data_IF_185605663512
#
_entry.id   IF_185605663512
#
_cell.length_a   1.000
_cell.length_b   1.000
_cell.length_c   1.000
_cell.angle_alpha   90.00
_cell.angle_beta   90.00
_cell.angle_gamma   90.00
#
_symmetry.space_group_name_H-M   'P 1'
#
loop_
_entity.id
_entity.type
_entity.pdbx_description
1 polymer ?
#
# COMPACT_ATOMS: atom_id res chain seq x y z
N UNK A 1 36.86 -10.78 -9.16
CA UNK A 1 36.01 -9.95 -9.61
C UNK A 1 35.20 -10.09 -10.17
N UNK A 2 34.96 -11.54 -10.65
CA UNK A 2 33.58 -12.14 -11.86
C UNK A 2 32.80 -12.34 -10.89
N UNK A 3 33.14 -13.67 -9.55
CA UNK A 3 32.22 -13.77 -8.85
C UNK A 3 31.32 -12.68 -7.80
N UNK A 4 32.35 -11.53 -7.23
CA UNK A 4 31.14 -10.52 -6.43
C UNK A 4 30.54 -9.85 -7.40
N UNK A 5 30.81 -9.69 -8.84
CA UNK A 5 29.54 -9.42 -9.71
C UNK A 5 28.61 -9.94 -9.84
N UNK A 6 28.58 -11.59 -10.20
CA UNK A 6 27.66 -12.15 -10.44
C UNK A 6 26.81 -12.51 -8.87
N UNK A 7 27.47 -12.54 -7.67
CA UNK A 7 26.74 -12.05 -6.65
C UNK A 7 26.14 -11.18 -6.41
N UNK A 8 26.07 -10.18 -6.50
CA UNK A 8 25.99 -8.69 -6.45
C UNK A 8 24.34 -8.80 -7.40
N UNK A 9 24.76 -9.29 -8.75
CA UNK A 9 23.88 -8.75 -9.97
C UNK A 9 22.59 -10.05 -9.30
N UNK A 10 22.98 -11.37 -8.03
CA UNK A 10 21.71 -12.22 -8.08
C UNK A 10 21.20 -11.38 -6.59
N UNK A 11 22.20 -10.65 -5.45
CA UNK A 11 21.31 -9.67 -4.89
C UNK A 11 20.30 -8.73 -5.20
N UNK A 12 20.65 -8.05 -6.33
CA UNK A 12 19.69 -7.14 -6.77
C UNK A 12 18.90 -7.60 -7.74
N UNK A 13 18.20 -8.50 -8.20
CA UNK A 13 17.29 -9.63 -8.55
C UNK A 13 16.73 -9.99 -7.96
N UNK A 14 16.98 -10.36 -6.58
CA UNK A 14 15.96 -11.29 -5.20
C UNK A 14 15.37 -9.63 -4.84
N UNK A 15 16.29 -8.27 -4.79
CA UNK A 15 15.59 -7.18 -4.01
C UNK A 15 14.75 -6.50 -5.54
N UNK A 16 14.87 -7.02 -6.61
CA UNK A 16 13.81 -5.94 -7.19
C UNK A 16 12.55 -7.04 -7.61
N UNK A 17 12.83 -8.26 -7.52
CA UNK A 17 11.64 -9.22 -7.13
C UNK A 17 10.80 -9.50 -6.29
N UNK A 18 11.17 -9.17 -5.08
CA UNK A 18 10.59 -8.92 -3.92
C UNK A 18 10.12 -7.65 -3.57
N UNK A 19 10.50 -6.48 -4.24
CA UNK A 19 9.85 -5.27 -4.06
C UNK A 19 8.35 -5.35 -4.95
N UNK A 20 8.67 -5.86 -6.06
CA UNK A 20 7.35 -6.40 -7.32
C UNK A 20 6.71 -7.55 -6.54
N UNK A 21 6.85 -8.50 -5.89
CA UNK A 21 5.87 -9.15 -5.73
C UNK A 21 5.01 -8.37 -4.28
N UNK A 22 5.59 -7.55 -3.51
CA UNK A 22 4.83 -6.56 -2.45
C UNK A 22 4.26 -5.83 -2.97
N UNK A 23 4.60 -5.21 -4.15
CA UNK A 23 3.90 -4.05 -5.31
C UNK A 23 2.32 -4.79 -5.61
N UNK A 24 2.48 -5.76 -5.91
CA UNK A 24 1.41 -6.62 -6.49
C UNK A 24 0.84 -7.18 -5.41
N UNK A 25 1.26 -7.17 -4.42
CA UNK A 25 0.42 -7.88 -3.34
C UNK A 25 -0.25 -7.17 -2.91
N UNK A 26 -0.09 -6.04 -2.70
CA UNK A 26 -0.76 -4.27 -2.51
C UNK A 26 -1.50 -4.39 -3.25
N UNK A 27 -1.91 -4.58 -4.64
CA UNK A 27 -2.27 -4.23 -5.95
C UNK A 27 -3.51 -5.24 -5.84
N UNK A 28 -3.40 -6.52 -5.32
CA UNK A 28 -4.39 -7.69 -5.14
C UNK A 28 -5.57 -6.79 -4.51
N UNK A 29 -5.01 -6.18 -3.24
CA UNK A 29 -6.12 -5.36 -2.18
C UNK A 29 -6.65 -3.89 -2.72
N UNK A 30 -5.76 -3.11 -3.60
CA UNK A 30 -6.03 -2.03 -3.93
C UNK A 30 -7.40 -2.10 -5.53
N UNK A 31 -6.93 -3.01 -6.14
CA UNK A 31 -7.60 -3.34 -7.11
C UNK A 31 -9.43 -3.90 -7.41
N UNK A 32 -9.93 -4.87 -5.87
CA UNK A 32 -11.22 -4.81 -5.80
C UNK A 32 -11.53 -3.81 -5.15
N UNK A 33 -10.63 -3.20 -3.96
CA UNK A 33 -11.32 -1.83 -2.99
C UNK A 33 -11.96 -0.77 -4.29
N UNK A 34 -10.91 -0.68 -5.27
CA UNK A 34 -11.12 0.40 -6.26
C UNK A 34 -12.44 0.06 -7.23
N UNK A 35 -13.16 -1.09 -7.40
CA UNK A 35 -13.88 -2.22 -7.95
C UNK A 35 -15.61 -1.81 -7.31
N UNK A 36 -15.14 -1.73 -6.20
CA UNK A 36 -16.25 -1.76 -4.89
C UNK A 36 -16.48 -0.26 -4.80
N UNK A 37 -15.73 0.99 -4.59
CA UNK A 37 -15.94 2.59 -4.97
C UNK A 37 -15.29 2.81 -3.83
N UNK A 38 -14.22 1.81 -3.26
CA UNK A 38 -13.86 2.69 -1.86
C UNK A 38 -12.54 3.56 -1.92
N UNK A 39 -13.04 4.80 -1.38
CA UNK A 39 -11.60 5.75 -1.42
C UNK A 39 -10.81 5.14 -1.02
N UNK A 40 -9.12 5.24 -1.37
CA UNK A 40 -7.78 4.70 -1.30
C UNK A 40 -7.04 6.31 -1.43
N UNK A 41 -6.79 6.83 -0.05
CA UNK A 41 -5.72 8.14 -0.53
C UNK A 41 -4.72 7.76 -1.07
N UNK A 42 -3.58 6.34 -0.40
CA UNK A 42 -2.76 6.04 -0.22
C UNK A 42 -2.02 5.06 -0.62
N UNK A 43 -1.41 4.59 -1.45
CA UNK A 43 -0.96 3.45 -1.59
C UNK A 43 1.04 3.36 -1.93
N UNK A 44 1.63 2.81 -1.14
CA UNK A 44 2.74 2.91 -0.47
C UNK A 44 3.15 1.43 -0.32
N UNK A 45 4.88 1.35 -1.79
CA UNK A 45 5.35 0.33 -1.28
C UNK A 45 6.35 0.70 -0.49
N UNK A 46 6.84 -0.54 0.18
CA UNK A 46 7.72 -0.09 1.43
C UNK A 46 7.63 0.63 2.67
N UNK A 47 8.36 0.24 3.67
CA UNK A 47 8.40 1.51 5.02
C UNK A 47 9.27 2.24 5.06
N UNK A 48 9.19 3.86 6.02
CA UNK A 48 10.30 4.35 6.22
C UNK A 48 9.83 5.55 5.89
N UNK A 49 10.94 6.44 5.42
CA UNK A 49 11.22 7.57 4.79
C UNK A 49 10.60 7.54 3.17
N UNK A 50 9.72 8.26 2.91
CA UNK A 50 8.98 8.25 1.34
C UNK A 50 9.92 8.89 0.09
N UNK A 51 11.03 7.74 -0.33
CA UNK A 51 11.33 8.16 -1.52
C UNK A 51 11.40 9.41 -2.54
N UNK A 52 10.06 8.25 -2.69
CA UNK A 52 9.60 9.09 -4.23
C UNK A 52 8.13 9.03 -3.90
N UNK A 53 6.63 10.17 -4.27
CA UNK A 53 5.70 9.96 -4.25
C UNK A 53 5.10 11.16 -5.56
N UNK A 54 3.93 10.08 -5.71
CA UNK A 54 3.05 10.43 -6.86
C UNK A 54 1.63 10.62 -7.07
N UNK A 55 0.74 11.54 -6.86
CA UNK A 55 -0.62 11.55 -6.90
C UNK A 55 -1.16 11.56 -8.28
N UNK A 56 -2.20 10.94 -8.59
CA UNK A 56 -2.61 9.88 -9.48
C UNK A 56 -4.14 9.82 -9.07
N UNK A 57 -4.92 11.69 -9.20
CA UNK A 57 -6.36 11.36 -9.50
C UNK A 57 -6.34 11.51 -7.62
N UNK A 58 -7.09 10.36 -7.46
CA UNK A 58 -7.61 10.78 -5.47
C UNK A 58 -6.33 10.05 -4.74
N UNK A 59 -5.60 8.78 -5.12
CA UNK A 59 -4.60 7.88 -5.22
C UNK A 59 -3.37 8.24 -4.81
N UNK A 60 -2.67 8.43 -3.93
CA UNK A 60 -1.06 8.80 -4.33
C UNK A 60 -0.28 7.76 -3.89
N UNK A 61 0.24 7.85 -5.02
CA UNK A 61 1.69 6.26 -5.40
C UNK A 61 2.66 6.28 -4.72
N UNK A 62 3.66 6.26 -4.12
CA UNK A 62 4.66 6.38 -3.47
C UNK A 62 5.26 5.21 -2.97
N UNK A 63 7.10 4.83 -3.18
CA UNK A 63 8.09 4.40 -3.10
C UNK A 63 8.43 4.64 -1.80
N UNK A 64 8.65 3.85 -0.52
CA UNK A 64 9.69 4.13 0.62
C UNK A 64 10.88 3.48 0.58
N UNK A 65 11.75 3.69 1.49
CA UNK A 65 13.24 3.71 1.35
C UNK A 65 13.22 1.88 1.80
N UNK A 66 12.73 1.43 2.78
CA UNK A 66 12.89 0.35 3.47
C UNK A 66 11.77 -0.96 2.71
N UNK A 67 12.46 -1.53 1.81
CA UNK A 67 11.44 -2.98 1.21
C UNK A 67 10.30 -4.05 2.02
N UNK A 68 10.52 -3.78 3.17
CA UNK A 68 9.78 -4.53 3.52
C UNK A 68 8.53 -4.85 4.22
N UNK A 69 7.68 -4.61 2.98
CA UNK A 69 6.26 -4.56 2.89
C UNK A 69 5.17 -3.37 2.30
N UNK A 70 4.07 -3.05 2.36
CA UNK A 70 3.34 -2.01 1.82
C UNK A 70 1.75 -1.57 2.82
N UNK A 71 1.44 -0.79 2.02
CA UNK A 71 0.30 -0.39 2.95
C UNK A 71 -0.66 0.19 1.83
N UNK A 72 -1.86 -0.39 1.55
CA UNK A 72 -3.11 0.20 0.81
C UNK A 72 -3.63 1.03 2.01
N UNK A 73 -3.59 2.36 2.03
CA UNK A 73 -4.56 3.21 3.07
C UNK A 73 -6.01 3.02 2.61
N UNK A 74 -6.99 2.74 3.28
CA UNK A 74 -8.43 3.11 2.93
C UNK A 74 -9.26 3.55 3.88
N UNK A 75 -10.52 5.04 3.38
CA UNK A 75 -11.26 5.58 3.53
C UNK A 75 -12.11 4.45 4.98
N UNK A 76 -11.76 5.56 6.19
CA UNK A 76 -12.16 4.97 7.04
C UNK A 76 -11.00 4.02 8.04
N UNK A 77 -10.02 3.68 7.70
CA UNK A 77 -9.37 3.22 8.16
C UNK A 77 -8.39 4.20 9.52
N UNK A 78 -8.11 5.35 8.86
CA UNK A 78 -7.22 6.47 9.09
C UNK A 78 -8.02 7.31 9.22
N UNK A 79 -8.02 8.55 10.55
CA UNK A 79 -9.24 9.75 10.15
C UNK A 79 -8.19 10.47 9.12
N UNK A 80 -9.09 11.41 8.89
CA UNK A 80 -8.80 12.64 8.14
C UNK A 80 -7.72 14.02 8.38
N UNK A 81 -6.52 13.98 8.85
CA UNK A 81 -6.01 14.96 9.77
C UNK A 81 -4.56 14.46 10.03
N UNK A 82 -3.76 13.71 8.75
CA UNK A 82 -1.94 13.36 8.62
C UNK A 82 -1.86 12.85 7.40
N UNK A 83 -1.17 13.71 6.69
CA UNK A 83 -0.43 13.17 5.86
C UNK A 83 1.32 13.15 6.21
N UNK A 84 1.14 11.77 7.09
CA UNK A 84 2.27 11.34 7.48
C UNK A 84 1.92 10.47 8.35
N UNK A 85 2.01 9.19 7.67
CA UNK A 85 1.59 7.97 8.41
C UNK A 85 3.03 7.11 7.83
N UNK A 86 3.90 7.26 8.52
CA UNK A 86 5.64 6.51 8.53
C UNK A 86 5.70 6.45 9.90
N UNK A 87 5.29 5.20 10.51
CA UNK A 87 6.37 4.74 11.75
C UNK A 87 5.64 4.87 12.82
N UNK A 88 5.77 4.47 13.60
CA UNK A 88 5.29 4.63 14.98
C UNK A 88 5.73 5.18 15.95
N UNK A 89 5.39 5.95 17.33
CA UNK A 89 5.79 6.20 18.37
C UNK A 89 6.19 7.96 18.72
N UNK A 90 5.46 8.71 18.77
CA UNK A 90 6.22 9.84 19.57
C UNK A 90 4.64 9.84 20.60
N UNK A 91 5.12 10.17 22.06
CA UNK A 91 4.60 10.28 23.42
C UNK A 91 4.04 11.86 23.53
N UNK A 92 4.46 12.75 22.30
CA UNK A 92 3.95 13.77 21.81
C UNK A 92 2.89 14.39 22.09
N UNK A 93 2.17 13.30 21.27
CA UNK A 93 0.80 13.39 20.34
C UNK A 93 -0.66 14.54 21.56
N UNK A 94 -0.47 14.37 23.19
CA UNK A 94 -1.19 14.79 24.37
C UNK A 94 -1.12 16.60 23.96
N UNK A 95 0.64 16.95 23.97
CA UNK A 95 0.69 18.23 23.99
C UNK A 95 0.21 19.09 22.87
N UNK A 96 0.64 18.81 21.75
CA UNK A 96 0.14 19.10 20.05
C UNK A 96 -1.93 19.36 20.47
N UNK A 97 -2.36 18.51 21.05
CA UNK A 97 -3.76 18.55 21.27
C UNK A 97 -3.90 19.66 21.73
N UNK A 98 -3.32 20.32 22.33
CA UNK A 98 -3.51 21.08 23.60
C UNK A 98 -3.41 22.86 22.99
N UNK A 99 -2.88 22.57 22.04
CA UNK A 99 -2.30 23.84 21.05
C UNK A 99 -3.72 23.96 20.01
N UNK A 100 -4.16 22.73 19.56
CA UNK A 100 -5.03 23.02 18.39
C UNK A 100 -6.73 23.76 18.95
N UNK A 101 -6.91 24.79 19.83
CA UNK A 101 -7.54 25.30 19.42
C UNK A 101 -7.92 26.58 19.11
N UNK A 102 -8.01 26.46 17.58
CA UNK A 102 -8.35 27.62 16.79
C UNK A 102 -9.90 26.77 16.07
N UNK A 103 -10.73 27.87 16.14
CA UNK A 103 -11.95 27.46 15.10
C UNK A 103 -11.94 27.76 13.59
N UNK A 104 -11.40 26.83 12.81
CA UNK A 104 -10.72 27.14 11.43
C UNK A 104 -12.20 26.54 10.56
N UNK A 105 -13.18 27.55 9.81
CA UNK A 105 -13.34 27.10 8.94
C UNK A 105 -14.20 26.28 7.97
N UNK A 106 -15.46 26.29 8.12
CA UNK A 106 -16.24 25.78 7.64
C UNK A 106 -16.13 25.03 6.11
N UNK A 107 -14.94 24.59 5.42
CA UNK A 107 -14.86 24.07 4.01
C UNK A 107 -14.48 22.66 3.78
N UNK A 108 -14.63 22.44 5.06
CA UNK A 108 -14.35 20.43 5.07
C UNK A 108 -14.81 19.46 5.17
N UNK A 109 -16.16 20.22 4.85
CA UNK A 109 -17.50 18.95 5.47
C UNK A 109 -17.57 18.61 4.01
N UNK A 110 -17.45 18.93 2.50
CA UNK A 110 -18.19 18.11 1.61
C UNK A 110 -17.04 17.03 1.08
N UNK A 111 -15.90 16.82 1.27
CA UNK A 111 -15.07 15.98 1.35
C UNK A 111 -15.22 14.54 2.39
N UNK A 112 -15.43 15.12 3.56
CA UNK A 112 -15.77 13.77 4.82
C UNK A 112 -17.10 13.17 4.45
N UNK A 113 -18.35 13.68 4.25
CA UNK A 113 -19.32 12.93 3.82
C UNK A 113 -19.07 11.78 2.94
N UNK A 114 -18.49 12.42 1.50
CA UNK A 114 -18.44 11.82 0.74
C UNK A 114 -16.83 10.69 0.86
N UNK A 115 -15.89 10.83 1.59
CA UNK A 115 -15.24 9.77 1.96
C UNK A 115 -15.91 8.65 3.46
N UNK A 116 -16.80 9.24 3.74
CA UNK A 116 -17.55 8.22 4.69
C UNK A 116 -18.48 7.52 3.84
N UNK A 117 -19.05 7.97 2.94
CA UNK A 117 -19.81 7.12 2.34
C UNK A 117 -19.48 6.05 1.22
N UNK A 118 -17.57 6.14 1.17
CA UNK A 118 -17.04 5.03 0.07
C UNK A 118 -16.08 4.36 1.11
N UNK A 119 -16.65 4.64 2.72
CA UNK A 119 -15.61 4.00 3.35
C UNK A 119 -15.85 2.43 3.73
N UNK A 120 -14.78 1.88 3.67
CA UNK A 120 -14.62 0.19 3.94
C UNK A 120 -15.35 -0.24 4.51
N UNK A 121 -15.56 0.39 5.75
CA UNK A 121 -16.65 -0.17 6.77
C UNK A 121 -18.46 -0.20 6.43
N UNK A 122 -18.73 0.65 5.05
CA UNK A 122 -20.08 0.05 4.85
C UNK A 122 -20.02 -0.81 3.82
N UNK A 123 -18.86 -1.44 3.61
CA UNK A 123 -19.56 -2.83 2.11
C UNK A 123 -19.74 -3.38 2.94
N UNK A 124 -20.64 -4.39 2.46
CA UNK A 124 -21.21 -5.78 2.61
C UNK A 124 -20.02 -6.87 3.06
N UNK A 125 -19.92 -7.87 4.08
CA UNK A 125 -18.98 -8.68 4.65
C UNK A 125 -18.02 -9.48 3.77
N UNK A 126 -18.78 -9.69 2.52
CA UNK A 126 -18.16 -10.25 1.56
C UNK A 126 -17.28 -9.73 0.70
N UNK A 127 -17.52 -8.53 0.18
CA UNK A 127 -16.89 -7.16 -0.37
C UNK A 127 -15.36 -7.41 0.42
N UNK A 128 -15.46 -6.97 1.66
CA UNK A 128 -14.53 -6.71 2.65
C UNK A 128 -13.12 -7.77 2.37
N UNK A 129 -14.07 -9.37 2.65
CA UNK A 129 -13.29 -10.54 2.95
C UNK A 129 -12.78 -10.48 1.27
N UNK A 130 -13.44 -10.15 0.10
CA UNK A 130 -12.75 -10.33 -1.08
C UNK A 130 -11.67 -9.13 -1.24
N UNK A 131 -11.78 -7.99 -0.55
CA UNK A 131 -10.69 -7.10 -0.37
C UNK A 131 -9.60 -7.75 0.02
N UNK A 132 -9.62 -8.06 1.45
CA UNK A 132 -8.76 -9.28 2.47
C UNK A 132 -7.90 -10.10 1.63
N UNK A 133 -8.69 -10.59 1.06
CA UNK A 133 -7.95 -12.38 0.16
C UNK A 133 -7.26 -11.98 -0.87
N UNK A 134 -7.61 -10.57 -1.80
CA UNK A 134 -7.07 -10.30 -2.71
C UNK A 134 -5.32 -9.97 -2.73
N UNK A 135 -4.86 -9.64 -2.30
CA UNK A 135 -3.62 -9.49 -1.86
C UNK A 135 -2.92 -11.22 -1.36
N UNK A 136 -3.13 -11.86 -0.59
CA UNK A 136 -3.01 -13.03 -0.69
C UNK A 136 -3.06 -14.24 -1.95
N UNK A 137 -4.52 -14.16 -2.58
CA UNK A 137 -4.45 -14.70 -3.59
C UNK A 137 -3.36 -13.81 -4.60
N UNK A 138 -3.23 -13.19 -4.60
CA UNK A 138 -2.15 -12.30 -5.75
C UNK A 138 -0.83 -13.05 -5.79
N UNK A 139 -0.48 -13.25 -4.72
CA UNK A 139 0.60 -13.84 -4.36
C UNK A 139 0.33 -15.48 -5.08
N UNK A 140 -0.62 -16.04 -4.68
CA UNK A 140 -0.94 -17.33 -5.97
C UNK A 140 -0.39 -17.67 -6.79
N UNK A 141 -1.07 -16.60 -7.20
CA UNK A 141 -1.06 -15.87 -9.27
C UNK A 141 1.11 -15.68 -9.16
N UNK A 142 1.10 -15.01 -8.36
CA UNK A 142 2.85 -15.22 -8.78
C UNK A 142 3.13 -16.14 -8.26
N UNK A 143 3.14 -17.04 -7.30
CA UNK A 143 3.43 -18.24 -7.51
C UNK A 143 3.74 -19.43 -8.65
N UNK A 144 2.13 -19.65 -9.29
CA UNK A 144 1.72 -19.68 -10.09
C UNK A 144 2.83 -19.53 -11.79
N UNK A 145 2.72 -18.17 -11.67
CA UNK A 145 3.51 -17.28 -13.02
C UNK A 145 5.03 -17.71 -12.72
N UNK A 146 5.79 -17.98 -11.44
CA UNK A 146 7.12 -17.59 -11.42
C UNK A 146 7.40 -19.17 -11.62
N UNK A 147 6.84 -20.17 -11.05
CA UNK A 147 6.05 -21.64 -10.96
C UNK A 147 6.56 -22.03 -12.66
N UNK A 148 5.31 -21.25 -13.79
CA UNK A 148 4.97 -21.56 -14.66
C UNK A 148 6.47 -21.47 -15.93
N UNK A 149 6.97 -20.21 -15.64
CA UNK A 149 8.17 -19.32 -16.04
C UNK A 149 9.68 -20.58 -15.67
N UNK A 150 9.94 -20.75 -14.38
CA UNK A 150 10.66 -21.94 -14.11
C UNK A 150 10.44 -23.33 -15.21
N UNK A 151 9.10 -23.41 -15.30
CA UNK A 151 8.90 -25.21 -15.87
C UNK A 151 9.16 -24.72 -17.34
N UNK A 152 9.22 -23.49 -17.77
CA UNK A 152 9.34 -23.61 -19.43
C UNK A 152 10.40 -22.96 -19.84
N UNK A 153 11.22 -22.11 -19.16
CA UNK A 153 12.18 -21.33 -19.40
C UNK A 153 13.61 -22.44 -19.01
N UNK A 154 13.82 -23.33 -17.56
CA UNK A 154 14.78 -24.09 -17.21
C UNK A 154 13.98 -25.21 -17.85
N UNK A 155 13.14 -25.79 -18.32
CA UNK A 155 12.79 -27.02 -18.83
C UNK A 155 13.12 -27.92 -17.73
N UNK A 156 12.28 -29.01 -17.31
CA UNK A 156 12.45 -29.78 -16.65
C UNK A 156 12.56 -31.30 -17.11
N UNK A 157 13.64 -31.76 -16.92
CA UNK A 157 14.44 -32.79 -17.69
C UNK A 157 13.45 -33.88 -17.38
#
# INVERSE_FOLDING_TARGET
>A
MESAVIFALGVIVIAVGLMLSIALHEWGHFAPAKKFGVYIPQFMIGFGPTLFSRRRGETEFGVKAIPLGGYVAMAGMYAPGSSDSAGGTSTTGFLDRVIADEPVVSDVSTNAEDIDRRSFYRLPLIQRITIMLGGPLMNLVIALVLYAVVLVGFGVP
#
